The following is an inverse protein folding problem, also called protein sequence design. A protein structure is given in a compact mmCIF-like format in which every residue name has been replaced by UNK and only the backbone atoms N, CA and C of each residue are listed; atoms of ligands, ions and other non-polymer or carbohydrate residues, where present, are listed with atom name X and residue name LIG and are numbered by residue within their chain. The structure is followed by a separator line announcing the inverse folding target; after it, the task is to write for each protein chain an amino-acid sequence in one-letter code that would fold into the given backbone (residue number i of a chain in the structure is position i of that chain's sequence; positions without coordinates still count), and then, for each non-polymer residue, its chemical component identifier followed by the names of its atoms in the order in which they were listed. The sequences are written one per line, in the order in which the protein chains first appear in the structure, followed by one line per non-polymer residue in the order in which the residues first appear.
data_IF_112369709468
#
_entry.id   IF_112369709468
#
_cell.length_a   1.000
_cell.length_b   1.000
_cell.length_c   1.000
_cell.angle_alpha   90.00
_cell.angle_beta   90.00
_cell.angle_gamma   90.00
#
_symmetry.space_group_name_H-M   'P 1'
#
loop_
_entity.id
_entity.type
_entity.pdbx_description
1 polymer ?
#
# COMPACT_ATOMS: atom_id res chain seq x y z
N UNK A 1 -2.24 44.15 -15.77
CA UNK A 1 -1.58 42.72 -15.76
C UNK A 1 -2.52 41.70 -16.56
N UNK A 2 -1.57 40.38 -16.98
CA UNK A 2 -2.31 39.60 -17.75
C UNK A 2 -2.14 38.39 -17.04
N UNK A 3 -2.98 37.70 -16.48
CA UNK A 3 -3.89 36.47 -15.97
C UNK A 3 -3.54 35.37 -16.86
N UNK A 4 -2.33 34.60 -17.01
CA UNK A 4 -2.20 33.76 -18.22
C UNK A 4 -3.22 32.01 -18.00
N UNK A 5 -2.71 31.79 -16.45
CA UNK A 5 -3.72 30.90 -15.66
C UNK A 5 -2.95 29.48 -16.50
N UNK A 6 -1.79 29.67 -16.53
CA UNK A 6 -1.08 28.27 -17.63
C UNK A 6 -0.53 27.55 -16.09
N UNK A 7 -1.09 26.06 -15.93
CA UNK A 7 -0.37 25.12 -14.93
C UNK A 7 0.08 24.37 -15.56
N UNK A 8 1.12 23.11 -14.98
CA UNK A 8 1.75 21.99 -15.32
C UNK A 8 0.35 21.29 -15.23
N UNK A 9 0.11 19.85 -15.97
CA UNK A 9 -0.85 19.01 -15.88
C UNK A 9 -0.24 18.15 -14.42
N UNK A 10 -1.50 17.87 -13.72
CA UNK A 10 -1.58 17.30 -12.29
C UNK A 10 -0.64 16.06 -13.29
N UNK A 11 -0.86 15.21 -14.55
CA UNK A 11 -0.32 13.95 -14.75
C UNK A 11 0.87 14.48 -15.53
N UNK A 12 1.34 15.37 -15.09
CA UNK A 12 3.00 15.29 -15.74
C UNK A 12 3.93 14.41 -14.63
N UNK A 13 3.99 13.68 -15.94
CA UNK A 13 5.43 12.50 -15.57
C UNK A 13 6.67 12.74 -15.94
N UNK A 14 7.96 12.46 -15.30
CA UNK A 14 9.09 12.37 -15.44
C UNK A 14 9.23 10.92 -16.52
N UNK A 15 9.97 10.97 -18.04
CA UNK A 15 10.30 10.00 -18.76
C UNK A 15 11.35 9.73 -19.05
N UNK A 16 11.44 8.33 -18.99
CA UNK A 16 12.84 7.71 -19.58
C UNK A 16 12.85 6.66 -20.39
N UNK A 17 14.24 5.75 -20.56
CA UNK A 17 14.50 4.96 -21.36
C UNK A 17 13.57 3.51 -20.11
N UNK A 18 12.07 3.10 -20.56
CA UNK A 18 11.55 1.98 -19.59
C UNK A 18 10.94 2.82 -18.78
N UNK A 19 11.11 3.91 -18.09
CA UNK A 19 10.66 4.57 -16.74
C UNK A 19 9.34 5.81 -17.17
N UNK A 20 8.82 5.90 -16.04
CA UNK A 20 7.85 6.88 -16.10
C UNK A 20 7.59 7.07 -14.69
N UNK A 21 8.07 8.30 -14.31
CA UNK A 21 7.67 8.86 -12.76
C UNK A 21 7.02 10.21 -12.45
N UNK A 22 5.77 9.92 -11.58
CA UNK A 22 4.72 10.62 -11.42
C UNK A 22 5.60 11.58 -10.22
N UNK A 23 5.14 12.71 -10.62
CA UNK A 23 5.19 14.16 -9.64
C UNK A 23 4.70 14.28 -8.59
N UNK A 24 4.98 14.49 -7.49
CA UNK A 24 3.88 15.06 -6.61
C UNK A 24 3.29 16.31 -6.84
N UNK A 25 2.26 16.75 -6.08
CA UNK A 25 1.57 17.97 -6.09
C UNK A 25 2.55 19.19 -6.20
N UNK A 26 2.97 19.66 -7.37
CA UNK A 26 3.20 20.98 -7.30
C UNK A 26 2.51 22.44 -7.48
N UNK A 27 2.55 23.39 -6.48
CA UNK A 27 2.01 24.61 -6.84
C UNK A 27 2.58 25.25 -8.39
N UNK A 28 3.41 25.16 -9.18
CA UNK A 28 3.45 24.97 -11.04
C UNK A 28 2.06 23.88 -11.45
N UNK A 29 1.36 23.14 -10.86
CA UNK A 29 -0.07 22.53 -10.90
C UNK A 29 -1.16 23.89 -10.77
N UNK A 30 -0.97 24.38 -10.20
CA UNK A 30 -2.31 25.28 -9.40
C UNK A 30 -2.20 26.78 -9.92
N UNK A 31 -3.39 26.76 -10.92
CA UNK A 31 -3.68 27.91 -11.71
C UNK A 31 -3.78 29.64 -11.20
N UNK A 32 -2.85 30.09 -11.33
CA UNK A 32 -3.29 31.68 -10.59
C UNK A 32 -4.69 32.02 -10.88
N UNK A 33 -4.50 32.83 -9.24
CA UNK A 33 -6.11 32.82 -9.01
C UNK A 33 -7.13 32.52 -9.56
N UNK A 34 -7.48 30.84 -9.43
CA UNK A 34 -8.30 29.91 -9.23
C UNK A 34 -8.61 29.87 -7.98
N UNK A 35 -9.88 29.54 -7.35
CA UNK A 35 -10.98 29.17 -6.62
C UNK A 35 -10.76 27.38 -6.27
N UNK A 36 -9.56 28.15 -4.99
CA UNK A 36 -9.70 26.32 -4.29
C UNK A 36 -10.08 24.98 -4.72
N UNK A 37 -11.73 25.07 -4.76
CA UNK A 37 -12.15 24.48 -4.89
C UNK A 37 -12.16 23.57 -6.44
N UNK A 38 -11.56 24.13 -7.22
CA UNK A 38 -11.69 24.04 -8.82
C UNK A 38 -10.20 23.58 -9.31
N UNK A 39 -9.29 23.56 -8.10
CA UNK A 39 -7.54 23.65 -8.77
C UNK A 39 -7.84 21.61 -8.26
N UNK A 40 -6.51 20.99 -8.29
CA UNK A 40 -5.70 19.45 -8.30
C UNK A 40 -5.24 19.84 -6.71
N UNK A 41 -5.81 20.93 -5.75
CA UNK A 41 -5.64 20.67 -4.60
C UNK A 41 -6.52 21.13 -3.71
N UNK A 42 -7.39 20.94 -4.64
CA UNK A 42 -8.95 20.65 -3.88
C UNK A 42 -9.20 19.34 -3.12
N UNK A 43 -9.82 19.76 -1.50
CA UNK A 43 -9.26 18.63 -0.46
C UNK A 43 -10.23 17.53 -1.02
N UNK A 44 -11.45 17.99 -2.04
CA UNK A 44 -12.19 16.72 -2.69
C UNK A 44 -11.05 15.33 -3.70
N UNK A 45 -10.24 16.50 -4.10
CA UNK A 45 -9.03 15.55 -5.28
C UNK A 45 -8.34 14.98 -4.40
N UNK A 46 -7.89 15.69 -3.35
CA UNK A 46 -6.83 14.68 -2.40
C UNK A 46 -7.38 13.45 -1.90
N UNK A 47 -8.45 13.54 -1.19
CA UNK A 47 -8.49 12.33 -0.48
C UNK A 47 -8.07 11.01 -1.22
N UNK A 48 -7.65 10.32 -0.15
CA UNK A 48 -6.86 9.16 0.00
C UNK A 48 -7.65 7.78 0.42
N UNK A 49 -7.97 6.92 0.37
CA UNK A 49 -7.93 5.75 1.73
C UNK A 49 -7.36 4.44 1.60
N UNK A 50 -6.95 4.13 2.93
CA UNK A 50 -6.08 3.21 3.23
C UNK A 50 -6.90 2.17 4.09
N UNK A 51 -6.77 1.17 3.74
CA UNK A 51 -6.92 0.10 4.72
C UNK A 51 -5.50 -0.57 5.10
N UNK A 52 -5.75 -1.00 6.71
CA UNK A 52 -4.48 -2.21 7.06
C UNK A 52 -5.20 -3.16 7.59
N UNK A 53 -4.99 -4.51 7.75
CA UNK A 53 -5.31 -5.35 8.22
C UNK A 53 -4.48 -5.72 8.78
N UNK A 54 -4.80 -6.14 10.26
CA UNK A 54 -3.85 -7.32 11.32
C UNK A 54 -4.72 -8.12 11.60
N UNK A 55 -4.41 -9.54 11.20
CA UNK A 55 -4.88 -10.80 11.48
C UNK A 55 -4.52 -11.48 12.82
N UNK A 56 -5.33 -12.57 12.90
CA UNK A 56 -5.35 -13.57 14.27
C UNK A 56 -5.58 -12.20 15.76
N UNK A 57 -5.87 -11.03 15.75
CA UNK A 57 -6.24 -10.06 16.59
C UNK A 57 -5.25 -9.50 17.17
N UNK A 58 -6.08 -9.03 19.07
CA UNK A 58 -4.34 -8.46 19.35
C UNK A 58 -4.71 -8.58 20.89
N UNK A 59 -3.83 -8.10 21.73
CA UNK A 59 -3.93 -8.01 23.16
C UNK A 59 -4.93 -6.97 23.55
N UNK A 60 -6.02 -7.20 23.55
CA UNK A 60 -7.49 -5.94 23.42
C UNK A 60 -7.11 -5.22 25.19
N UNK A 61 -6.57 -5.80 25.87
CA UNK A 61 -6.23 -5.14 27.40
C UNK A 61 -5.21 -3.69 27.18
N UNK A 62 -4.21 -3.71 26.28
CA UNK A 62 -3.44 -3.21 25.52
C UNK A 62 -3.47 -2.02 23.88
N UNK A 63 -4.76 -2.93 23.40
CA UNK A 63 -5.10 -1.91 22.43
C UNK A 63 -6.08 -0.66 22.79
N UNK A 64 -6.90 -0.86 23.68
CA UNK A 64 -7.97 -0.30 23.88
C UNK A 64 -7.82 1.13 24.45
N UNK A 65 -7.99 2.30 24.05
CA UNK A 65 -7.81 3.42 25.42
C UNK A 65 -8.84 3.41 25.91
N UNK A 66 -8.33 3.66 26.88
CA UNK A 66 -9.97 4.31 28.38
C UNK A 66 -11.03 5.19 27.53
N UNK A 67 -12.44 4.68 28.15
CA UNK A 67 -13.09 4.71 27.22
C UNK A 67 -13.56 6.40 27.90
N UNK A 68 -13.48 7.55 27.02
CA UNK A 68 -13.80 8.92 27.59
C UNK A 68 -14.47 9.38 26.11
N UNK A 69 -14.80 10.52 26.18
CA UNK A 69 -15.38 11.24 24.87
C UNK A 69 -14.46 12.09 23.74
N UNK A 70 -13.17 11.60 24.73
CA UNK A 70 -12.16 12.11 23.90
C UNK A 70 -10.86 11.31 23.82
N UNK A 71 -10.19 11.10 22.93
CA UNK A 71 -9.29 10.47 22.83
C UNK A 71 -7.95 11.19 23.54
N UNK A 72 -7.83 11.27 24.95
CA UNK A 72 -6.44 12.13 25.30
C UNK A 72 -5.41 11.46 25.62
N UNK A 73 -5.88 10.40 26.16
CA UNK A 73 -4.50 9.14 26.03
C UNK A 73 -4.58 7.85 25.11
N UNK A 74 -3.30 7.47 24.27
CA UNK A 74 -3.42 6.45 23.52
C UNK A 74 -2.75 5.66 24.49
N UNK A 75 -3.39 4.25 24.19
CA UNK A 75 -3.11 2.84 24.73
C UNK A 75 -1.61 2.71 24.51
N UNK A 76 -1.03 1.58 25.28
CA UNK A 76 0.19 1.25 25.06
C UNK A 76 0.40 1.22 23.29
N UNK A 77 -0.30 0.02 23.03
CA UNK A 77 -0.31 -0.09 21.09
C UNK A 77 -0.35 0.33 20.48
N UNK A 78 -1.15 1.65 20.94
CA UNK A 78 -1.64 2.96 19.60
C UNK A 78 -0.37 4.16 19.88
N UNK A 79 0.18 4.07 20.85
CA UNK A 79 1.18 4.83 21.44
C UNK A 79 1.99 5.62 20.31
N UNK A 80 2.56 4.63 19.19
CA UNK A 80 3.28 5.28 18.27
C UNK A 80 2.63 6.14 17.61
N UNK A 81 1.18 6.55 17.71
CA UNK A 81 0.37 7.24 16.94
C UNK A 81 0.40 8.64 17.71
N UNK A 82 1.20 9.06 18.85
CA UNK A 82 0.99 10.08 19.60
C UNK A 82 1.30 11.37 18.68
N UNK A 83 2.43 11.32 17.56
CA UNK A 83 2.75 12.12 16.60
C UNK A 83 1.14 13.21 15.60
N UNK A 84 0.70 11.82 15.58
CA UNK A 84 -0.61 12.04 14.87
C UNK A 84 -2.07 12.15 15.39
N UNK A 85 -1.96 12.30 16.89
CA UNK A 85 -3.55 11.64 17.89
C UNK A 85 -4.08 12.57 17.78
N UNK A 86 -4.19 13.88 17.23
CA UNK A 86 -5.76 14.80 17.25
C UNK A 86 -6.73 14.57 15.67
N UNK A 87 -5.44 12.96 15.01
CA UNK A 87 -6.41 13.05 13.86
C UNK A 87 -6.51 11.15 14.39
N UNK A 88 -6.07 10.94 14.76
CA UNK A 88 -6.92 9.86 15.48
C UNK A 88 -8.36 9.06 16.30
N UNK A 89 -9.33 8.64 15.74
CA UNK A 89 -10.20 8.04 16.35
C UNK A 89 -10.47 6.28 15.98
N UNK A 90 -10.34 6.30 17.81
CA UNK A 90 -10.43 4.26 18.03
C UNK A 90 -12.28 4.10 18.09
N UNK A 91 -12.53 3.57 17.25
CA UNK A 91 -13.65 3.41 17.43
C UNK A 91 -14.24 1.81 18.02
N UNK A 92 -14.85 1.74 18.97
CA UNK A 92 -14.90 0.52 19.99
C UNK A 92 -16.45 0.12 19.87
N UNK A 93 -16.88 -1.44 19.95
CA UNK A 93 -18.03 -2.01 20.25
C UNK A 93 -18.45 -2.02 18.86
N UNK A 94 -17.66 -2.83 17.87
CA UNK A 94 -18.27 -3.15 16.55
C UNK A 94 -17.44 -4.40 16.65
N UNK A 95 -18.65 -4.91 15.74
CA UNK A 95 -18.60 -6.66 15.18
C UNK A 95 -19.12 -6.56 13.69
N UNK A 96 -18.28 -7.76 12.95
CA UNK A 96 -18.36 -7.98 11.76
C UNK A 96 -19.69 -8.79 12.06
N UNK A 97 -20.89 -9.25 12.54
CA UNK A 97 -21.93 -10.39 12.55
C UNK A 97 -21.58 -11.37 11.24
N UNK A 98 -21.43 -10.96 10.33
CA UNK A 98 -21.54 -11.83 8.97
C UNK A 98 -20.20 -12.46 9.18
N UNK A 99 -18.86 -12.21 10.07
CA UNK A 99 -17.64 -13.51 10.19
C UNK A 99 -17.70 -14.50 10.82
N UNK A 100 -18.98 -14.66 11.98
CA UNK A 100 -19.27 -15.40 12.48
C UNK A 100 -20.09 -16.58 11.90
N UNK A 101 -19.52 -18.17 12.52
CA UNK A 101 -18.96 -18.20 14.33
C UNK A 101 -17.36 -17.77 14.47
N UNK A 102 -16.88 -17.02 13.20
CA UNK A 102 -15.59 -16.59 13.41
C UNK A 102 -14.63 -17.59 12.93
N UNK A 103 -13.98 -17.65 11.58
CA UNK A 103 -12.77 -18.77 11.17
C UNK A 103 -11.78 -17.47 10.85
N UNK A 104 -10.52 -18.48 10.66
CA UNK A 104 -9.15 -17.75 9.66
C UNK A 104 -10.05 -17.24 8.17
N UNK A 105 -10.10 -17.79 7.40
CA UNK A 105 -11.13 -17.42 6.23
C UNK A 105 -12.36 -16.25 6.16
N UNK A 106 -13.29 -16.28 7.53
CA UNK A 106 -14.39 -15.86 7.71
C UNK A 106 -14.32 -14.45 8.24
N UNK A 107 -13.12 -14.12 9.30
CA UNK A 107 -12.17 -12.61 9.38
C UNK A 107 -11.61 -11.87 8.46
N UNK A 108 -10.72 -12.93 7.66
CA UNK A 108 -10.30 -11.88 6.34
C UNK A 108 -11.48 -11.55 5.23
N UNK A 109 -12.29 -12.48 4.73
CA UNK A 109 -12.89 -12.01 3.72
C UNK A 109 -14.02 -11.22 4.32
N UNK A 110 -14.26 -10.60 5.74
CA UNK A 110 -15.58 -9.99 6.23
C UNK A 110 -14.89 -9.02 6.11
N UNK A 111 -13.67 -8.47 6.78
CA UNK A 111 -13.00 -7.02 6.64
C UNK A 111 -13.58 -6.27 6.22
N UNK A 112 -12.97 -5.88 4.40
CA UNK A 112 -13.85 -5.31 3.53
C UNK A 112 -15.16 -5.19 2.74
N UNK A 113 -15.39 -6.42 2.85
CA UNK A 113 -16.74 -7.20 2.39
C UNK A 113 -17.70 -6.98 2.82
N UNK A 114 -17.79 -6.82 4.41
CA UNK A 114 -18.97 -6.88 5.72
C UNK A 114 -19.88 -7.79 5.31
N UNK A 115 -19.52 -9.07 4.42
CA UNK A 115 -20.38 -10.19 3.50
C UNK A 115 -20.00 -11.38 4.35
N UNK A 116 -21.12 -12.41 4.21
CA UNK A 116 -20.99 -13.45 4.59
C UNK A 116 -20.48 -14.45 3.01
N UNK A 117 -18.80 -14.92 3.62
CA UNK A 117 -18.45 -15.90 2.42
C UNK A 117 -19.56 -17.53 2.29
N UNK A 118 -19.76 -17.48 1.22
CA UNK A 118 -20.08 -19.04 0.31
C UNK A 118 -19.39 -19.75 0.96
N UNK A 119 -19.52 -20.90 1.93
CA UNK A 119 -18.90 -22.00 2.26
C UNK A 119 -18.61 -23.05 1.61
N UNK A 120 -17.17 -23.08 0.76
CA UNK A 120 -17.36 -23.76 -0.39
C UNK A 120 -15.82 -24.07 -0.38
N UNK A 121 -15.37 -25.06 -0.83
CA UNK A 121 -13.76 -25.47 -0.79
C UNK A 121 -13.27 -25.39 -2.26
N UNK A 122 -14.56 -24.90 -3.38
CA UNK A 122 -14.37 -24.95 -4.41
C UNK A 122 -14.27 -23.58 -5.41
N UNK A 123 -13.93 -23.44 -6.89
CA UNK A 123 -14.07 -22.20 -7.41
C UNK A 123 -15.47 -21.63 -7.62
N UNK A 124 -16.30 -22.04 -7.19
CA UNK A 124 -17.94 -21.57 -7.21
C UNK A 124 -18.19 -20.31 -5.92
N UNK A 125 -16.86 -20.07 -5.32
CA UNK A 125 -16.90 -18.81 -4.03
C UNK A 125 -18.04 -17.80 -4.43
N UNK A 126 -18.35 -17.48 -3.14
CA UNK A 126 -18.65 -16.00 -3.77
C UNK A 126 -18.97 -15.52 -2.40
N UNK A 127 -18.69 -13.84 -1.94
CA UNK A 127 -18.66 -12.83 -1.36
C UNK A 127 -19.16 -11.62 -1.42
N UNK A 128 -18.56 -10.48 -1.57
CA UNK A 128 -18.97 -9.32 -1.98
C UNK A 128 -18.16 -8.37 -2.46
N UNK A 129 -18.36 -7.08 -3.31
CA UNK A 129 -17.56 -6.05 -3.42
C UNK A 129 -17.32 -5.26 -2.00
N UNK A 130 -15.84 -5.26 -2.27
CA UNK A 130 -15.16 -4.90 -1.02
C UNK A 130 -15.27 -3.00 -1.13
N UNK A 131 -15.33 -2.63 0.26
CA UNK A 131 -15.39 -0.94 0.13
C UNK A 131 -13.81 -0.19 -0.20
N UNK A 132 -12.93 -0.92 -0.47
CA UNK A 132 -11.82 -0.67 -1.09
C UNK A 132 -12.50 -0.31 -2.65
N UNK A 133 -12.97 -1.18 -3.40
CA UNK A 133 -13.10 -1.65 -4.95
C UNK A 133 -14.00 -0.63 -5.08
N UNK A 134 -15.48 -0.07 -4.02
CA UNK A 134 -16.34 0.90 -4.11
C UNK A 134 -15.32 1.85 -4.18
N UNK A 135 -14.56 2.32 -3.31
CA UNK A 135 -14.11 3.34 -3.09
C UNK A 135 -12.82 3.72 -4.32
N UNK A 136 -12.03 2.86 -5.08
CA UNK A 136 -11.25 2.67 -6.42
C UNK A 136 -12.48 3.58 -7.86
N UNK A 137 -13.66 2.25 -7.81
CA UNK A 137 -14.37 2.88 -8.65
C UNK A 137 -14.81 4.78 -8.42
N UNK A 138 -14.86 5.48 -7.43
CA UNK A 138 -15.18 5.95 -7.13
C UNK A 138 -13.88 7.32 -7.03
N UNK A 139 -13.24 7.50 -6.63
CA UNK A 139 -12.05 8.27 -6.48
C UNK A 139 -10.51 7.71 -7.57
N UNK A 140 -10.34 6.66 -7.56
CA UNK A 140 -9.24 5.87 -8.39
C UNK A 140 -9.66 6.00 -9.89
N UNK A 141 -10.36 6.47 -10.54
CA UNK A 141 -10.82 6.78 -11.82
C UNK A 141 -9.39 7.68 -12.34
N UNK A 142 -8.70 8.43 -11.93
CA UNK A 142 -8.34 9.59 -11.96
C UNK A 142 -6.64 9.43 -12.07
N UNK A 143 -6.28 8.21 -11.33
CA UNK A 143 -4.99 7.60 -10.92
C UNK A 143 -4.31 6.36 -11.98
N UNK A 144 -3.04 6.18 -12.02
CA UNK A 144 -2.76 5.50 -12.90
C UNK A 144 -2.90 3.90 -12.54
N UNK A 145 -3.44 3.40 -11.61
CA UNK A 145 -3.71 2.36 -10.07
C UNK A 145 -5.20 3.01 -10.02
N UNK A 146 -5.64 2.13 -10.13
CA UNK A 146 -7.34 2.01 -9.57
C UNK A 146 -7.66 2.04 -8.13
N UNK A 147 -6.57 1.43 -7.54
CA UNK A 147 -6.28 0.83 -6.20
C UNK A 147 -5.16 -0.14 -5.89
N UNK A 148 -4.12 -0.54 -4.74
CA UNK A 148 -3.08 -0.93 -4.81
C UNK A 148 -3.08 -2.14 -3.45
N UNK A 149 -3.25 -3.22 -4.06
CA UNK A 149 -3.52 -4.38 -2.23
C UNK A 149 -1.73 -4.89 -2.87
N UNK A 150 -1.57 -5.00 -1.51
CA UNK A 150 -0.29 -4.97 -0.80
C UNK A 150 -0.77 -5.89 0.23
N UNK A 151 0.26 -7.17 0.21
CA UNK A 151 0.43 -8.23 1.57
C UNK A 151 2.19 -7.94 1.93
N UNK A 152 2.26 -8.75 3.39
CA UNK A 152 3.51 -8.94 4.13
C UNK A 152 3.83 -10.32 3.70
N UNK A 153 2.73 -11.29 3.14
CA UNK A 153 3.42 -12.50 2.66
C UNK A 153 2.91 -13.14 1.86
N UNK A 154 3.35 -14.44 0.66
CA UNK A 154 3.32 -14.87 -0.32
C UNK A 154 1.76 -15.50 -0.58
N UNK A 155 1.72 -15.25 -1.48
CA UNK A 155 0.16 -16.65 -1.97
C UNK A 155 1.01 -17.83 -1.82
N UNK A 156 0.61 -18.48 -0.20
CA UNK A 156 1.39 -20.06 -0.88
C UNK A 156 0.24 -21.18 -1.44
N UNK A 157 -1.10 -20.87 -0.78
CA UNK A 157 -2.01 -21.87 -1.04
C UNK A 157 -3.21 -21.81 -1.61
N UNK A 158 -3.44 -22.97 -2.56
CA UNK A 158 -4.26 -23.16 -3.46
C UNK A 158 -4.98 -24.10 -2.53
N UNK A 159 -6.63 -24.45 -2.87
CA UNK A 159 -7.67 -25.43 -2.44
C UNK A 159 -8.14 -25.15 -1.24
N UNK A 160 -8.02 -26.06 -0.03
CA UNK A 160 -8.96 -25.93 1.16
C UNK A 160 -8.03 -24.90 1.98
N UNK A 161 -8.27 -23.87 2.79
CA UNK A 161 -7.54 -23.35 3.89
C UNK A 161 -8.02 -23.39 5.41
N UNK A 162 -9.65 -23.79 5.22
CA UNK A 162 -9.71 -23.58 6.73
C UNK A 162 -11.22 -24.06 6.70
N UNK A 163 -11.64 -25.66 7.55
CA UNK A 163 -13.17 -25.77 7.69
C UNK A 163 -14.09 -25.88 7.03
N UNK A 164 -13.73 -26.00 5.77
CA UNK A 164 -14.80 -26.05 4.24
C UNK A 164 -14.64 -24.67 3.62
N UNK A 165 -13.48 -23.62 3.58
CA UNK A 165 -13.72 -22.43 2.74
C UNK A 165 -12.85 -22.82 2.08
N UNK A 166 -12.45 -22.19 0.88
CA UNK A 166 -11.48 -22.35 -0.61
C UNK A 166 -10.85 -20.92 0.32
N UNK A 167 -8.50 -21.23 -0.07
CA UNK A 167 -8.12 -20.70 -0.03
C UNK A 167 -8.28 -18.41 -0.75
N UNK A 168 -8.83 -18.84 -1.15
CA UNK A 168 -9.55 -17.24 -1.53
C UNK A 168 -9.86 -16.64 -0.39
N UNK A 169 -10.66 -16.89 0.48
CA UNK A 169 -10.92 -16.62 1.13
C UNK A 169 -10.15 -15.35 2.62
N UNK A 170 -8.34 -16.36 2.61
CA UNK A 170 -7.61 -16.02 3.54
C UNK A 170 -7.03 -15.23 2.83
N UNK A 171 -6.51 -15.60 1.78
CA UNK A 171 -5.52 -15.19 0.40
C UNK A 171 -5.87 -13.18 -0.21
N UNK A 172 -7.27 -12.68 -0.09
CA UNK A 172 -7.95 -11.77 -0.59
C UNK A 172 -8.50 -11.12 0.24
N UNK A 173 -8.25 -9.61 0.77
CA UNK A 173 -9.06 -8.72 1.12
C UNK A 173 -9.61 -7.96 -0.05
N UNK A 174 -8.90 -8.02 -0.95
CA UNK A 174 -10.19 -7.10 -2.07
C UNK A 174 -10.55 -7.83 -3.05
N UNK A 175 -11.59 -7.31 -3.15
CA UNK A 175 -12.72 -8.32 -4.06
C UNK A 175 -13.35 -7.34 -5.17
N UNK A 176 -13.29 -7.03 -6.51
CA UNK A 176 -13.47 -6.29 -7.36
C UNK A 176 -14.82 -6.37 -7.75
N UNK A 177 -16.02 -7.37 -7.94
CA UNK A 177 -17.00 -8.56 -7.80
C UNK A 177 -17.23 -9.47 -6.70
N UNK A 178 -18.17 -9.78 -6.29
CA UNK A 178 -18.55 -10.87 -5.28
C UNK A 178 -17.86 -12.13 -5.65
N UNK A 179 -17.47 -12.35 -7.12
CA UNK A 179 -16.68 -13.55 -7.21
C UNK A 179 -15.19 -13.33 -8.28
N UNK A 180 -14.48 -12.24 -8.02
CA UNK A 180 -13.73 -11.54 -8.79
C UNK A 180 -12.39 -10.86 -7.24
N UNK A 181 -11.58 -12.18 -6.50
CA UNK A 181 -11.02 -11.59 -5.69
C UNK A 181 -9.83 -10.70 -6.62
N UNK A 182 -9.11 -9.86 -5.76
CA UNK A 182 -7.75 -9.05 -6.09
C UNK A 182 -6.21 -9.49 -5.50
N UNK A 183 -5.30 -9.90 -5.67
CA UNK A 183 -4.18 -10.81 -5.22
C UNK A 183 -3.25 -9.19 -4.95
N UNK A 184 -2.93 -9.34 -3.76
CA UNK A 184 -1.67 -8.58 -3.39
C UNK A 184 -0.44 -9.24 -3.47
N UNK A 185 0.47 -7.47 -3.28
CA UNK A 185 1.83 -7.72 -3.95
C UNK A 185 3.06 -7.88 -2.75
N UNK A 186 3.46 -8.54 -2.24
CA UNK A 186 4.31 -9.09 -1.08
C UNK A 186 5.70 -8.47 -1.64
N UNK A 187 6.16 -8.44 -2.37
CA UNK A 187 7.70 -8.02 -3.19
C UNK A 187 7.65 -6.97 -3.46
N UNK A 188 8.16 -6.36 -2.75
CA UNK A 188 8.54 -4.70 -2.36
C UNK A 188 8.98 -4.38 -4.40
N UNK A 189 9.92 -4.73 -4.73
CA UNK A 189 10.71 -4.61 -6.15
C UNK A 189 9.23 -4.60 -7.13
N UNK A 190 8.81 -5.59 -7.61
CA UNK A 190 7.35 -5.73 -8.05
C UNK A 190 6.33 -4.54 -7.51
N UNK A 191 6.39 -4.35 -6.49
CA UNK A 191 5.03 -2.93 -6.21
C UNK A 191 6.22 -2.04 -6.65
N UNK A 192 7.54 -1.63 -6.83
CA UNK A 192 8.03 -0.46 -6.80
C UNK A 192 8.21 -0.12 -8.05
N UNK A 193 8.09 -1.00 -9.29
CA UNK A 193 8.56 -1.36 -10.45
C UNK A 193 6.86 -1.16 -11.18
N UNK A 194 6.08 -1.49 -10.59
CA UNK A 194 4.48 -1.10 -10.68
C UNK A 194 3.97 0.20 -10.43
N UNK A 195 4.63 0.98 -9.32
CA UNK A 195 4.66 2.41 -9.36
C UNK A 195 5.27 3.24 -10.75
N UNK A 196 7.02 2.86 -10.52
CA UNK A 196 7.44 3.54 -11.45
C UNK A 196 7.66 3.21 -12.88
N UNK A 197 7.33 2.22 -13.19
CA UNK A 197 8.10 1.24 -14.46
C UNK A 197 7.33 1.49 -16.02
N UNK A 198 7.38 1.82 -17.26
CA UNK A 198 6.74 2.39 -18.32
C UNK A 198 5.35 1.15 -18.62
N UNK A 199 4.38 1.43 -19.00
CA UNK A 199 3.04 1.01 -19.70
C UNK A 199 3.84 -0.26 -20.71
N UNK A 200 4.26 -1.30 -20.47
CA UNK A 200 4.89 -2.56 -21.10
C UNK A 200 4.80 -3.42 -20.88
N UNK A 201 4.23 -5.01 -21.29
CA UNK A 201 4.23 -6.41 -20.89
C UNK A 201 5.51 -6.48 -20.16
N UNK A 202 4.93 -7.29 -19.21
CA UNK A 202 5.77 -8.07 -17.96
C UNK A 202 7.25 -9.27 -18.60
N UNK A 203 6.77 -9.29 -19.60
CA UNK A 203 8.08 -10.25 -20.83
C UNK A 203 9.50 -9.56 -21.19
N UNK A 204 8.95 -8.58 -21.16
CA UNK A 204 10.37 -7.41 -21.40
C UNK A 204 11.04 -7.15 -20.25
N UNK A 205 10.57 -7.01 -19.46
CA UNK A 205 10.71 -5.99 -17.85
C UNK A 205 11.96 -6.61 -16.99
N UNK A 206 12.20 -7.79 -17.45
CA UNK A 206 12.89 -8.85 -16.66
C UNK A 206 13.94 -9.50 -17.53
N UNK A 207 14.45 -9.03 -18.80
CA UNK A 207 16.06 -8.87 -19.00
C UNK A 207 16.14 -7.44 -19.09
N UNK A 208 15.50 -6.53 -19.08
CA UNK A 208 15.84 -5.05 -19.22
C UNK A 208 16.24 -4.40 -18.04
N UNK A 209 15.91 -4.82 -17.04
CA UNK A 209 16.53 -4.47 -15.69
C UNK A 209 17.76 -5.44 -14.66
N UNK A 210 17.88 -6.32 -15.30
CA UNK A 210 19.29 -6.76 -14.70
C UNK A 210 20.91 -6.07 -15.55
N UNK A 211 20.23 -4.75 -16.18
CA UNK A 211 21.29 -3.79 -17.00
C UNK A 211 21.35 -2.67 -16.40
N UNK A 212 20.32 -1.68 -15.74
CA UNK A 212 20.42 -0.72 -15.39
C UNK A 212 20.83 0.28 -14.23
N UNK A 213 21.72 0.84 -14.32
CA UNK A 213 21.48 2.19 -13.36
C UNK A 213 20.48 2.28 -12.80
N UNK A 214 20.39 3.36 -11.39
CA UNK A 214 19.46 4.10 -11.45
C UNK A 214 17.70 3.89 -11.97
N UNK A 215 17.03 3.78 -11.39
CA UNK A 215 15.45 4.49 -12.07
C UNK A 215 15.28 5.92 -12.37
N UNK A 216 16.51 6.68 -11.40
CA UNK A 216 16.72 7.94 -11.75
C UNK A 216 17.86 8.54 -12.37
N UNK A 217 18.25 7.30 -13.00
CA UNK A 217 19.34 7.91 -13.84
C UNK A 217 18.87 7.79 -15.01
N UNK A 218 17.52 7.10 -15.96
CA UNK A 218 16.90 7.12 -16.76
C UNK A 218 16.15 8.74 -17.28
N UNK A 219 16.15 9.34 -16.11
CA UNK A 219 15.11 10.36 -16.48
C UNK A 219 15.49 11.64 -16.18
N UNK A 220 17.31 11.71 -15.98
CA UNK A 220 17.84 12.79 -15.05
C UNK A 220 17.87 14.16 -16.60
N UNK A 221 17.66 13.70 -17.56
CA UNK A 221 17.45 14.75 -18.67
C UNK A 221 16.12 15.38 -18.55
N UNK A 222 15.42 14.72 -18.45
CA UNK A 222 13.79 15.73 -18.16
C UNK A 222 13.53 16.28 -17.04
N UNK A 223 14.52 15.75 -15.59
CA UNK A 223 14.34 16.86 -14.29
C UNK A 223 15.25 17.88 -14.65
N UNK A 224 16.38 17.46 -15.28
CA UNK A 224 17.04 18.84 -15.59
C UNK A 224 16.21 20.16 -16.81
N UNK A 225 15.33 19.72 -16.95
CA UNK A 225 14.26 20.76 -17.77
C UNK A 225 13.59 21.26 -17.05
N UNK A 226 12.68 19.89 -16.62
CA UNK A 226 11.92 20.34 -15.53
C UNK A 226 11.84 21.82 -14.39
N UNK A 227 13.07 21.57 -13.58
CA UNK A 227 13.98 21.94 -12.77
C UNK A 227 14.35 23.51 -13.20
N UNK A 228 14.28 23.70 -14.45
CA UNK A 228 14.81 25.10 -14.81
C UNK A 228 13.00 25.83 -14.91
N UNK A 229 12.01 25.34 -15.03
CA UNK A 229 10.72 25.93 -15.24
C UNK A 229 10.19 26.41 -13.56
N UNK A 230 10.57 25.20 -12.83
CA UNK A 230 9.61 25.26 -11.42
C UNK A 230 10.50 26.86 -9.99
N UNK A 231 9.48 26.77 -9.74
CA UNK A 231 10.07 27.64 -8.52
C UNK A 231 10.84 27.39 -7.62
N UNK A 232 11.48 28.05 -6.40
CA UNK A 232 12.76 27.44 -5.50
C UNK A 232 11.71 26.26 -4.69
N UNK A 233 10.46 26.76 -4.31
CA UNK A 233 10.08 25.73 -3.37
C UNK A 233 9.12 24.42 -4.25
N UNK A 234 8.69 24.57 -5.42
CA UNK A 234 8.40 23.59 -6.19
C UNK A 234 9.95 22.40 -6.39
N UNK A 235 11.09 23.30 -6.79
CA UNK A 235 12.41 22.38 -6.88
C UNK A 235 12.58 21.06 -5.65
N UNK A 236 12.39 22.20 -4.62
CA UNK A 236 12.66 21.54 -3.09
C UNK A 236 11.73 20.08 -2.76
N UNK A 237 10.64 20.54 -3.24
CA UNK A 237 9.25 19.39 -3.10
C UNK A 237 10.06 18.34 -3.98
N UNK A 238 10.25 18.38 -5.25
CA UNK A 238 10.68 17.91 -6.17
C UNK A 238 12.30 16.93 -6.04
N UNK A 239 13.06 17.54 -5.50
CA UNK A 239 14.35 17.02 -4.41
C UNK A 239 14.03 16.03 -3.81
N UNK A 240 13.17 16.35 -2.60
CA UNK A 240 12.55 15.69 -1.62
C UNK A 240 12.15 14.02 -2.04
N UNK A 241 11.40 14.17 -2.99
CA UNK A 241 10.41 13.06 -3.39
C UNK A 241 11.25 12.23 -4.00
N UNK A 242 12.10 12.74 -4.86
CA UNK A 242 13.40 12.18 -5.77
C UNK A 242 14.35 11.35 -5.04
N UNK A 243 14.91 11.58 -4.15
CA UNK A 243 15.36 11.30 -2.94
C UNK A 243 14.72 10.26 -2.26
N UNK A 244 13.43 10.32 -1.82
CA UNK A 244 12.60 9.45 -1.09
C UNK A 244 12.80 8.19 -1.72
N UNK A 245 12.49 8.32 -3.28
CA UNK A 245 12.56 7.51 -4.30
C UNK A 245 13.78 6.14 -4.47
N UNK A 246 14.90 7.07 -4.61
CA UNK A 246 16.60 6.93 -4.65
C UNK A 246 16.56 6.00 -3.00
N UNK A 247 16.21 6.29 -1.88
CA UNK A 247 16.05 5.95 -0.99
C UNK A 247 15.80 4.33 -1.02
N UNK A 248 14.44 4.09 -1.11
CA UNK A 248 13.64 3.43 -1.21
C UNK A 248 14.14 2.24 -2.04
N UNK A 249 14.83 2.84 -3.38
CA UNK A 249 15.65 1.79 -4.22
C UNK A 249 16.71 1.15 -3.93
N UNK A 250 17.02 1.89 -2.82
CA UNK A 250 18.75 1.44 -2.41
C UNK A 250 18.27 0.07 -1.33
N UNK A 251 17.22 0.80 -0.57
CA UNK A 251 17.22 -0.29 0.47
C UNK A 251 16.24 -1.89 -0.08
N UNK A 252 15.77 -1.84 -1.24
CA UNK A 252 15.42 -3.16 -2.08
C UNK A 252 16.38 -3.48 -2.53
N UNK A 253 17.48 -2.97 -3.22
CA UNK A 253 18.50 -3.35 -3.58
C UNK A 253 19.78 -4.25 -2.70
N UNK A 254 19.75 -3.33 -1.57
CA UNK A 254 20.67 -4.03 -0.41
C UNK A 254 19.73 -5.61 0.31
N UNK A 255 18.46 -4.82 0.33
CA UNK A 255 17.94 -6.56 0.75
C UNK A 255 17.74 -7.68 -0.26
N UNK A 256 17.68 -7.67 -1.39
CA UNK A 256 18.14 -8.26 -2.61
C UNK A 256 19.30 -8.84 -2.76
N UNK A 257 20.69 -8.50 -2.65
CA UNK A 257 21.78 -8.29 -2.07
C UNK A 257 21.68 -9.29 -1.12
N UNK A 258 21.72 -8.82 -0.20
CA UNK A 258 21.49 -9.99 1.35
C UNK A 258 20.96 -10.94 1.39
N UNK A 259 19.78 -11.39 1.02
CA UNK A 259 19.33 -12.56 0.54
C UNK A 259 19.81 -13.84 -0.19
N UNK A 260 20.39 -12.85 -1.44
CA UNK A 260 21.65 -13.75 -1.55
C UNK A 260 22.94 -14.83 -0.62
N UNK A 261 23.01 -14.05 0.47
CA UNK A 261 24.29 -14.88 1.49
C UNK A 261 23.59 -15.30 2.94
N UNK A 262 22.24 -15.04 3.36
CA UNK A 262 21.31 -15.57 4.28
C UNK A 262 20.27 -16.01 3.47
N UNK A 263 19.57 -17.70 3.69
CA UNK A 263 18.93 -17.80 3.11
C UNK A 263 17.83 -17.88 4.70
N UNK A 264 16.66 -17.37 4.63
CA UNK A 264 15.71 -17.05 5.24
C UNK A 264 15.07 -18.04 5.86
N UNK A 265 14.70 -18.47 7.55
CA UNK A 265 14.35 -19.52 7.52
C UNK A 265 12.32 -19.48 7.88
N UNK A 266 11.81 -17.98 6.86
CA UNK A 266 10.14 -17.98 6.95
C UNK A 266 10.08 -18.12 5.58
N UNK A 267 9.26 -19.24 5.45
CA UNK A 267 9.15 -20.07 4.16
C UNK A 267 7.98 -18.89 3.66
N UNK A 268 7.69 -18.54 4.05
CA UNK A 268 5.78 -17.46 3.74
C UNK A 268 6.31 -16.51 3.26
N UNK A 269 7.75 -15.71 3.14
CA UNK A 269 8.25 -14.77 2.77
C UNK A 269 8.57 -14.36 1.21
N UNK A 270 8.38 -14.12 0.31
CA UNK A 270 9.44 -13.56 -0.65
C UNK A 270 11.13 -13.35 -0.51
N UNK A 271 11.31 -14.08 -1.32
CA UNK A 271 12.89 -14.20 -1.67
C UNK A 271 13.30 -12.66 -2.03
N UNK A 272 14.35 -12.33 -1.18
CA UNK A 272 14.78 -10.96 -1.46
C UNK A 272 14.18 -9.90 -0.71
N UNK A 273 13.68 -9.92 0.26
CA UNK A 273 13.03 -8.77 1.17
C UNK A 273 13.95 -8.62 2.43
N UNK A 274 13.51 -7.64 3.30
CA UNK A 274 14.30 -7.52 4.23
C UNK A 274 14.08 -8.63 5.10
N UNK A 275 14.91 -9.02 5.88
CA UNK A 275 15.20 -10.36 6.69
C UNK A 275 14.41 -10.13 7.67
N UNK A 276 14.46 -8.87 8.48
CA UNK A 276 13.62 -8.29 9.81
C UNK A 276 12.40 -7.94 9.34
N UNK A 277 11.20 -8.43 10.07
CA UNK A 277 9.84 -7.97 9.39
C UNK A 277 9.61 -6.71 9.46
N UNK A 278 10.09 -6.01 10.92
CA UNK A 278 10.20 -4.51 11.19
C UNK A 278 10.74 -3.81 9.79
N UNK A 279 11.54 -4.02 8.85
CA UNK A 279 12.24 -3.46 7.87
C UNK A 279 11.54 -3.82 6.09
N UNK A 280 10.88 -4.68 6.29
CA UNK A 280 10.07 -5.03 5.30
C UNK A 280 8.86 -4.47 5.29
N UNK A 281 7.91 -3.96 6.59
CA UNK A 281 6.79 -3.38 6.77
C UNK A 281 7.01 -1.70 6.53
N UNK A 282 8.20 -1.58 7.32
CA UNK A 282 8.57 0.16 6.87
C UNK A 282 8.60 0.35 5.08
N UNK A 283 9.10 -0.58 4.84
CA UNK A 283 9.59 -0.57 3.15
C UNK A 283 8.83 -0.47 2.31
N UNK A 284 7.50 -1.49 2.98
CA UNK A 284 6.12 -1.22 2.04
C UNK A 284 5.35 -0.37 2.22
N UNK A 285 5.52 0.40 3.76
CA UNK A 285 4.45 1.65 3.95
C UNK A 285 5.82 2.53 3.33
N UNK A 286 6.71 2.92 2.83
CA UNK A 286 7.66 3.80 2.36
C UNK A 286 6.72 3.62 0.96
N UNK A 287 6.90 2.63 0.78
CA UNK A 287 5.79 2.57 -1.38
C UNK A 287 4.34 2.85 -1.09
N UNK A 288 3.80 2.67 -0.14
CA UNK A 288 2.43 3.51 -0.39
C UNK A 288 2.57 4.89 -0.05
N UNK A 289 3.41 5.39 0.87
CA UNK A 289 3.75 7.04 1.06
C UNK A 289 3.91 7.44 -0.02
N UNK A 290 4.73 6.93 -0.91
CA UNK A 290 5.70 7.02 -2.34
C UNK A 290 4.43 7.33 -3.58
N UNK A 291 3.45 6.32 -3.54
CA UNK A 291 2.69 5.76 -4.66
C UNK A 291 1.33 6.83 -4.07
N UNK A 292 1.08 7.57 -2.66
CA UNK A 292 -0.18 8.65 -2.65
C UNK A 292 0.41 10.00 -2.53
N UNK A 293 2.17 10.60 -2.64
CA UNK A 293 2.79 11.53 -2.86
C UNK A 293 2.26 11.49 -3.97
N UNK A 294 2.82 10.64 -5.19
CA UNK A 294 2.75 10.59 -6.49
C UNK A 294 1.34 10.80 -7.23
N UNK A 295 0.37 10.50 -6.34
CA UNK A 295 -0.88 10.28 -6.83
C UNK A 295 -1.33 8.86 -8.08
N UNK A 296 -0.31 8.05 -7.93
CA UNK A 296 -0.84 7.14 -8.50
C UNK A 296 -1.51 6.28 -8.43
N UNK A 297 -2.03 5.82 -6.86
CA UNK A 297 -3.30 5.47 -6.37
C UNK A 297 -3.71 6.47 -5.70
N UNK A 298 -5.37 6.28 -5.09
CA UNK A 298 -6.04 6.76 -3.64
C UNK A 298 -6.17 5.58 -2.98
N UNK A 299 -6.68 4.20 -3.76
CA UNK A 299 -6.79 3.46 -2.33
C UNK A 299 -5.92 2.99 -2.33
N UNK A 300 -5.93 2.15 -1.33
CA UNK A 300 -4.64 0.64 -0.82
C UNK A 300 -4.93 0.45 0.33
N UNK A 301 -5.57 -1.24 -0.21
CA UNK A 301 -4.95 -2.23 0.87
C UNK A 301 -4.06 -2.91 1.17
N UNK A 302 -3.71 -3.21 2.63
CA UNK A 302 -2.58 -3.74 3.19
C UNK A 302 -2.83 -4.76 4.47
N UNK A 303 -2.30 -5.79 3.81
CA UNK A 303 -2.59 -7.53 4.95
C UNK A 303 -1.31 -7.13 5.75
N UNK A 304 -1.16 -7.04 6.65
CA UNK A 304 0.36 -6.49 7.69
C UNK A 304 0.68 -8.13 8.17
N UNK A 305 -0.36 -9.24 7.80
CA UNK A 305 0.17 -10.20 7.79
C UNK A 305 -1.01 -11.28 6.92
N UNK A 306 -0.68 -12.98 7.29
CA UNK A 306 -1.35 -13.35 6.53
C UNK A 306 -2.53 -14.19 7.66
N UNK A 307 -3.43 -14.35 7.82
CA UNK A 307 -4.42 -15.67 8.57
C UNK A 307 -3.48 -16.57 8.40
N UNK A 308 -3.06 -17.73 9.69
CA UNK A 308 -2.78 -18.72 10.14
C UNK A 308 -1.40 -18.41 9.94
N UNK A 309 -0.61 -17.20 10.05
CA UNK A 309 0.86 -17.03 9.83
C UNK A 309 1.44 -17.45 10.61
N UNK A 310 2.28 -18.57 11.15
CA UNK A 310 3.47 -18.42 12.35
C UNK A 310 4.48 -17.31 12.40
N UNK A 311 4.36 -16.53 11.89
CA UNK A 311 5.63 -14.96 12.32
C UNK A 311 5.77 -14.91 14.09
N UNK A 312 6.55 -14.91 13.84
CA UNK A 312 7.22 -14.05 15.30
C UNK A 312 7.71 -12.95 15.09
N UNK A 313 7.82 -12.40 16.08
CA UNK A 313 8.17 -10.86 16.68
C UNK A 313 9.44 -10.59 17.30
N UNK A 314 10.59 -11.22 16.88
CA UNK A 314 11.80 -11.38 18.00
C UNK A 314 12.41 -10.21 18.29
N UNK A 315 12.07 -8.84 17.50
CA UNK A 315 12.59 -8.17 17.53
C UNK A 315 12.03 -7.06 18.60
N UNK A 316 10.83 -7.62 18.96
CA UNK A 316 10.06 -6.68 20.29
C UNK A 316 9.69 -7.83 21.14
N UNK A 317 10.74 -8.47 21.41
CA UNK A 317 11.06 -9.52 22.22
C UNK A 317 9.51 -10.79 22.18
N UNK A 318 9.34 -10.86 21.27
CA UNK A 318 8.41 -12.21 21.00
C UNK A 318 8.28 -13.27 20.05
N UNK A 319 9.35 -14.14 20.75
CA UNK A 319 10.18 -14.78 19.88
C UNK A 319 9.35 -16.09 19.16
N UNK A 320 8.09 -16.43 20.31
CA UNK A 320 7.35 -17.44 20.25
C UNK A 320 6.04 -17.11 18.65
N UNK A 321 5.79 -18.35 18.06
CA UNK A 321 4.99 -18.21 17.21
C UNK A 321 3.45 -18.09 18.07
N UNK A 322 2.18 -17.30 16.86
CA UNK A 322 0.66 -17.13 18.27
C UNK A 322 0.30 -18.27 18.34
N UNK A 323 0.28 -19.70 17.54
CA UNK A 323 0.15 -20.76 17.67
C UNK A 323 1.01 -21.72 17.56
N UNK A 324 1.35 -22.71 18.56
CA UNK A 324 2.47 -23.53 18.76
C UNK A 324 2.32 -24.63 17.76
#
# INVERSE_FOLDING_TARGET
MIITKKALPRRTFLRGAGTALALPLLDAMIPALSAQGQTPASPARLRRLGFVYMPMGCDVTRWTPPLEDKLDELSPTLSPLAPVREHVAVLTNLELRNAYPGTHATSNASFLSAAKAKRTESTDYYLGTTVDQIAARQIGRDTQLPSLELSMDLLSVVGQCDNGYACVYQNNLSWSSPTTPLPAEAHPRIVFETLFGEEGGTADRRTSLKKRASLLDAVTDELARLQKTLSPADRRRVDQYLEAVRDVERRIQQAEAAAGENPLPDLDRPVGVPASYADHARLMFDLQVLALQGDITRVITFQLARETSNRTYPEIGVAEPHHP
#
